data_IF_777748276199
#
_entry.id   IF_777748276199
#
_cell.length_a   1.000
_cell.length_b   1.000
_cell.length_c   1.000
_cell.angle_alpha   90.00
_cell.angle_beta   90.00
_cell.angle_gamma   90.00
#
_symmetry.space_group_name_H-M   'P 1'
#
loop_
_entity.id
_entity.type
_entity.pdbx_description
1 polymer ?
#
# COMPACT_ATOMS: atom_id res chain seq x y z
N UNK A 1 -33.70 -3.22 8.03
CA UNK A 1 -33.44 -3.81 7.08
C UNK A 1 -31.64 -4.20 7.58
N UNK A 2 -31.59 -5.63 7.73
CA UNK A 2 -30.49 -6.05 7.24
C UNK A 2 -29.25 -5.85 6.38
N UNK A 3 -28.52 -5.56 6.14
CA UNK A 3 -27.37 -6.12 5.41
C UNK A 3 -26.88 -7.32 5.49
N UNK A 4 -27.63 -8.32 4.06
CA UNK A 4 -27.06 -9.62 3.95
C UNK A 4 -25.40 -9.28 4.18
N UNK A 5 -24.39 -9.74 4.42
CA UNK A 5 -22.75 -9.74 4.57
C UNK A 5 -22.44 -10.71 3.55
N UNK A 6 -23.77 -10.71 2.22
CA UNK A 6 -23.18 -11.74 1.29
C UNK A 6 -21.61 -10.64 0.37
N UNK A 7 -21.01 -11.52 0.33
CA UNK A 7 -20.15 -11.26 -1.67
C UNK A 7 -20.61 -10.55 -2.43
N UNK A 8 -20.73 -9.52 -2.82
CA UNK A 8 -21.12 -8.74 -4.27
C UNK A 8 -19.81 -8.92 -5.11
N UNK A 9 -20.06 -9.28 -6.50
CA UNK A 9 -19.10 -9.06 -7.75
C UNK A 9 -18.72 -7.86 -7.77
N UNK A 10 -17.79 -7.49 -8.33
CA UNK A 10 -17.56 -6.22 -8.44
C UNK A 10 -17.94 -5.53 -9.66
N UNK A 11 -18.22 -4.73 -10.01
CA UNK A 11 -18.83 -4.03 -11.42
C UNK A 11 -18.07 -3.53 -12.17
N UNK A 12 -16.89 -3.51 -11.87
CA UNK A 12 -15.69 -3.08 -12.93
C UNK A 12 -14.44 -3.09 -12.41
N UNK A 13 -13.09 -3.01 -12.70
CA UNK A 13 -11.74 -3.45 -12.53
C UNK A 13 -11.36 -3.58 -11.38
N UNK A 14 -12.09 -3.98 -10.60
CA UNK A 14 -12.04 -3.88 -8.76
C UNK A 14 -12.06 -2.50 -8.51
N UNK A 15 -11.34 -1.01 -8.81
CA UNK A 15 -11.04 0.18 -8.09
C UNK A 15 -12.79 1.07 -8.47
N UNK A 16 -13.57 1.16 -7.32
CA UNK A 16 -14.31 1.81 -7.52
C UNK A 16 -14.13 3.46 -7.30
N UNK A 17 -12.88 3.55 -6.54
CA UNK A 17 -12.49 5.24 -6.12
C UNK A 17 -11.27 5.49 -5.54
N UNK A 18 -10.64 6.45 -6.39
CA UNK A 18 -9.15 7.23 -6.11
C UNK A 18 -9.61 8.78 -5.37
N UNK A 19 -8.95 8.86 -4.39
CA UNK A 19 -8.65 9.99 -3.92
C UNK A 19 -7.45 10.42 -3.10
N UNK A 20 -7.00 11.91 -3.27
CA UNK A 20 -5.74 12.63 -2.57
C UNK A 20 -6.37 13.09 -1.26
N UNK A 21 -5.21 13.16 -0.56
CA UNK A 21 -5.34 13.78 1.01
C UNK A 21 -3.97 14.00 1.35
N UNK A 22 -4.24 15.21 2.01
CA UNK A 22 -2.93 15.61 2.77
C UNK A 22 -2.52 14.84 4.19
N UNK A 23 -1.89 14.07 4.63
CA UNK A 23 -1.74 14.06 6.34
C UNK A 23 -1.86 14.59 7.22
N UNK A 24 -1.47 15.81 6.93
CA UNK A 24 -1.09 17.13 7.86
C UNK A 24 -1.34 18.80 7.34
N UNK A 25 -1.92 19.47 7.97
CA UNK A 25 -1.97 21.01 7.81
C UNK A 25 -1.16 21.45 7.31
N UNK A 26 -1.45 22.61 6.23
CA UNK A 26 0.06 23.44 5.62
C UNK A 26 0.46 22.80 4.53
N UNK A 27 0.34 21.51 4.12
CA UNK A 27 0.90 21.20 2.60
C UNK A 27 0.07 22.00 1.79
N UNK A 28 1.44 22.00 0.67
CA UNK A 28 0.51 22.93 -0.58
C UNK A 28 0.13 21.85 -1.55
N UNK A 29 0.11 20.64 -1.48
CA UNK A 29 -0.88 19.50 -2.30
C UNK A 29 -1.03 18.20 -1.51
N UNK A 30 -1.58 17.33 -1.79
CA UNK A 30 -1.35 16.24 -1.02
C UNK A 30 -0.42 15.36 -1.44
N UNK A 31 -0.14 14.81 -0.90
CA UNK A 31 0.61 13.79 -0.19
C UNK A 31 0.56 12.28 0.32
N UNK A 32 -0.64 12.14 -0.22
CA UNK A 32 -1.28 10.57 -0.10
C UNK A 32 -2.05 10.70 -1.45
N UNK A 33 -2.13 9.45 -2.08
CA UNK A 33 -3.24 8.71 -2.98
C UNK A 33 -3.44 7.47 -2.43
N UNK A 34 -4.71 7.09 -2.76
CA UNK A 34 -5.72 6.07 -2.47
C UNK A 34 -6.71 5.69 -3.50
N UNK A 35 -6.30 4.35 -3.30
CA UNK A 35 -7.00 3.62 -4.53
C UNK A 35 -8.13 2.65 -3.28
N UNK A 36 -9.56 2.37 -3.29
CA UNK A 36 -10.26 1.82 -2.89
C UNK A 36 -10.83 0.36 -4.06
N UNK A 37 -10.80 -0.67 -3.49
CA UNK A 37 -10.65 -2.01 -4.12
C UNK A 37 -12.23 -2.10 -3.69
N UNK A 38 -13.02 -2.76 -4.49
CA UNK A 38 -13.74 -3.30 -4.16
C UNK A 38 -14.43 -4.93 -3.52
N UNK A 39 -13.21 -5.39 -3.59
CA UNK A 39 -12.91 -6.81 -2.94
C UNK A 39 -11.91 -6.79 -1.70
N UNK A 40 -11.81 -7.73 -0.57
CA UNK A 40 -10.75 -8.00 0.19
C UNK A 40 -9.91 -8.18 -0.39
N UNK A 41 -8.60 -7.97 -0.19
CA UNK A 41 -7.31 -8.14 -0.73
C UNK A 41 -6.29 -7.92 0.37
N UNK A 42 -5.38 -9.20 0.31
CA UNK A 42 -4.34 -9.17 0.89
C UNK A 42 -3.28 -10.10 0.56
N UNK A 43 -1.87 -10.13 1.10
CA UNK A 43 -1.02 -11.04 0.54
C UNK A 43 -1.59 -12.51 0.52
N UNK A 44 -0.60 -13.63 -0.03
CA UNK A 44 -0.57 -14.70 0.15
C UNK A 44 -0.62 -15.35 1.62
N UNK A 45 0.78 -14.32 2.51
CA UNK A 45 1.16 -14.94 3.66
C UNK A 45 0.37 -13.86 4.62
N UNK A 46 -0.41 -12.84 4.13
CA UNK A 46 -1.16 -12.36 5.11
C UNK A 46 -2.48 -12.92 5.12
N UNK A 47 -3.05 -13.44 4.32
CA UNK A 47 -4.49 -14.96 3.76
C UNK A 47 -4.68 -15.52 4.94
N UNK A 48 -3.19 -16.75 4.90
CA UNK A 48 -2.67 -17.68 5.44
C UNK A 48 -2.50 -17.36 6.68
N UNK A 49 -1.98 -16.16 6.93
CA UNK A 49 -1.97 -15.77 8.97
C UNK A 49 -3.16 -15.66 9.10
N UNK A 50 -3.84 -14.65 8.71
CA UNK A 50 -5.06 -13.89 9.65
C UNK A 50 -6.40 -14.10 8.59
N UNK A 51 -6.63 -14.99 7.66
CA UNK A 51 -7.96 -14.92 7.12
C UNK A 51 -8.06 -13.61 6.17
N UNK A 52 -8.77 -13.83 5.38
CA UNK A 52 -9.51 -13.18 4.49
C UNK A 52 -11.42 -13.22 4.64
N UNK A 53 -12.04 -11.82 5.01
CA UNK A 53 -12.94 -11.60 4.98
C UNK A 53 -13.36 -12.03 3.93
N UNK A 54 -14.82 -12.68 3.45
CA UNK A 54 -16.07 -13.00 2.27
C UNK A 54 -16.03 -11.91 1.81
N UNK A 55 -16.72 -10.83 2.68
CA UNK A 55 -17.84 -9.90 1.70
C UNK A 55 -16.49 -8.57 2.62
N UNK A 56 -16.32 -7.55 2.11
CA UNK A 56 -15.27 -6.36 2.08
C UNK A 56 -14.98 -5.82 1.31
N UNK A 57 -13.96 -5.00 1.48
CA UNK A 57 -13.46 -3.71 0.81
C UNK A 57 -11.48 -3.50 1.15
N UNK A 58 -11.13 -3.20 0.16
CA UNK A 58 -9.74 -2.62 0.56
C UNK A 58 -9.25 -1.23 0.37
N UNK A 59 -8.36 -0.62 0.94
CA UNK A 59 -7.79 0.51 0.51
C UNK A 59 -6.20 0.48 0.43
N UNK A 60 -5.94 1.00 -0.54
CA UNK A 60 -4.33 0.96 -1.51
C UNK A 60 -4.33 2.25 -1.06
N UNK A 61 -2.99 2.56 0.18
CA UNK A 61 -2.57 3.87 0.08
C UNK A 61 -0.95 4.03 -0.55
N UNK A 62 -0.51 4.77 -1.08
CA UNK A 62 0.91 5.25 -1.46
C UNK A 62 1.04 6.87 -0.97
N UNK A 63 2.53 6.65 -0.90
CA UNK A 63 2.55 8.36 -0.73
C UNK A 63 2.88 9.20 -2.28
N UNK A 64 2.29 10.06 -2.23
CA UNK A 64 2.29 10.73 -3.89
C UNK A 64 3.40 11.83 -4.23
N UNK A 65 4.39 11.94 -2.96
CA UNK A 65 5.62 12.59 -3.01
C UNK A 65 6.84 11.96 -2.36
N UNK A 66 7.09 11.08 -3.02
CA UNK A 66 7.95 10.10 -1.74
C UNK A 66 9.41 11.07 -2.20
N UNK A 67 10.27 11.29 -0.86
CA UNK A 67 11.46 11.75 -1.15
C UNK A 67 12.73 10.74 -1.31
N UNK A 68 12.03 9.29 -1.05
CA UNK A 68 13.24 8.38 -1.44
C UNK A 68 13.87 8.55 -2.96
N UNK A 69 14.99 8.05 -3.00
CA UNK A 69 15.32 7.64 -4.73
C UNK A 69 16.02 6.46 -4.61
N UNK A 70 15.90 5.72 -5.69
CA UNK A 70 16.16 4.04 -6.00
C UNK A 70 17.25 4.40 -7.07
N UNK A 71 18.19 4.09 -7.09
CA UNK A 71 19.13 3.69 -8.67
C UNK A 71 19.15 2.07 -9.52
N UNK A 72 19.58 2.21 -10.55
CA UNK A 72 19.72 1.55 -11.37
C UNK A 72 21.01 1.36 -12.02
N UNK A 73 21.24 0.39 -11.98
CA UNK A 73 22.80 0.21 -12.87
C UNK A 73 22.86 -1.37 -13.61
N UNK A 74 23.45 -1.19 -14.40
CA UNK A 74 23.87 -1.82 -15.75
C UNK A 74 24.85 -2.86 -15.17
N UNK A 75 24.80 -4.28 -15.64
CA UNK A 75 25.52 -5.35 -15.17
C UNK A 75 26.10 -5.55 -16.00
N UNK A 76 26.56 -4.97 -17.20
CA UNK A 76 26.98 -5.79 -18.28
C UNK A 76 27.07 -5.00 -19.75
N UNK A 77 27.53 -4.99 -20.81
CA UNK A 77 27.31 -4.53 -21.95
C UNK A 77 26.82 -5.06 -22.77
N UNK A 78 25.86 -5.87 -22.66
CA UNK A 78 25.01 -6.59 -23.36
C UNK A 78 24.05 -6.15 -23.23
N UNK A 79 22.72 -5.33 -24.04
CA UNK A 79 21.48 -4.93 -23.71
C UNK A 79 20.43 -5.61 -23.10
N UNK A 80 20.71 -7.38 -23.36
CA UNK A 80 19.99 -8.19 -22.78
C UNK A 80 20.52 -8.37 -21.24
N UNK A 81 21.79 -8.33 -20.88
CA UNK A 81 22.60 -8.19 -19.07
C UNK A 81 20.94 -7.11 -18.38
N UNK A 82 20.90 -8.21 -17.10
CA UNK A 82 19.91 -7.67 -15.91
C UNK A 82 20.84 -6.47 -15.67
N UNK A 83 19.44 -6.00 -15.02
CA UNK A 83 19.95 -4.61 -14.40
C UNK A 83 19.39 -4.74 -13.01
N UNK A 84 20.50 -4.18 -12.30
CA UNK A 84 20.13 -4.23 -10.75
C UNK A 84 19.38 -2.90 -10.26
N UNK A 85 18.06 -3.09 -9.83
CA UNK A 85 17.25 -2.17 -9.34
C UNK A 85 17.74 -2.43 -7.46
N UNK A 86 18.15 -0.89 -7.20
CA UNK A 86 18.19 -0.73 -5.79
C UNK A 86 16.80 0.59 -5.40
N UNK A 87 15.60 -0.08 -5.45
CA UNK A 87 14.72 0.52 -5.51
C UNK A 87 14.56 2.13 -4.16
N UNK A 88 15.23 1.73 -2.99
CA UNK A 88 15.83 2.37 -1.77
C UNK A 88 13.76 2.46 -1.35
N UNK A 89 12.73 1.66 -1.62
CA UNK A 89 11.98 2.25 -1.00
C UNK A 89 11.74 2.12 0.43
N UNK A 90 11.14 3.53 0.68
CA UNK A 90 10.82 4.04 2.04
C UNK A 90 12.18 4.21 2.94
N UNK A 91 12.89 4.74 2.26
CA UNK A 91 14.37 4.75 2.86
C UNK A 91 14.60 6.31 3.69
N UNK A 92 13.69 7.23 2.82
CA UNK A 92 13.41 8.52 3.74
C UNK A 92 12.37 8.21 5.14
N UNK A 93 12.71 8.63 6.40
CA UNK A 93 12.06 8.68 7.43
C UNK A 93 11.02 9.41 7.09
N UNK A 94 10.26 10.68 6.62
CA UNK A 94 9.18 11.29 6.36
C UNK A 94 8.06 10.72 5.35
N UNK A 95 8.78 9.93 3.86
CA UNK A 95 7.80 8.44 3.36
C UNK A 95 7.50 8.01 4.27
N UNK A 96 8.04 7.40 5.38
CA UNK A 96 7.76 6.08 5.94
C UNK A 96 6.56 6.79 6.79
N UNK A 97 6.83 7.78 7.66
CA UNK A 97 5.73 8.61 8.05
C UNK A 97 4.56 9.01 7.60
N UNK A 98 4.65 9.53 6.26
CA UNK A 98 3.36 9.56 5.68
C UNK A 98 2.86 8.44 4.91
N UNK A 99 3.15 7.10 4.90
CA UNK A 99 3.08 5.82 4.71
C UNK A 99 2.08 4.93 5.36
N UNK A 100 2.85 5.11 7.18
CA UNK A 100 1.70 4.84 7.81
C UNK A 100 0.76 5.53 8.58
N UNK A 101 0.38 6.90 7.46
CA UNK A 101 -0.53 8.28 8.74
C UNK A 101 -1.97 7.49 8.16
N UNK A 102 -2.16 6.91 7.34
CA UNK A 102 -3.57 6.15 7.19
C UNK A 102 -3.94 5.49 8.00
N UNK A 103 -3.22 4.78 8.24
CA UNK A 103 -3.59 3.76 9.41
C UNK A 103 -3.84 4.40 10.85
N UNK A 104 -3.19 5.55 10.95
CA UNK A 104 -3.63 6.47 12.23
C UNK A 104 -4.88 6.82 12.76
N UNK A 105 -5.36 7.64 11.64
CA UNK A 105 -6.70 8.44 11.76
C UNK A 105 -7.98 7.58 11.14
N UNK A 106 -8.20 6.53 11.15
CA UNK A 106 -8.93 5.63 10.98
C UNK A 106 -9.89 4.71 11.41
N UNK A 107 -11.10 5.20 12.28
CA UNK A 107 -12.18 4.12 12.72
C UNK A 107 -12.19 3.40 10.87
N UNK A 108 -11.58 2.41 11.37
CA UNK A 108 -12.04 1.51 10.27
C UNK A 108 -11.97 -0.07 10.51
N UNK A 109 -12.69 -0.85 10.74
CA UNK A 109 -12.80 -1.87 11.85
C UNK A 109 -12.23 -3.05 11.21
N UNK A 110 -11.06 -2.92 10.50
CA UNK A 110 -10.54 -4.31 10.29
C UNK A 110 -9.12 -3.84 9.81
N UNK A 111 -8.26 -3.03 10.65
CA UNK A 111 -6.80 -2.74 10.74
C UNK A 111 -6.26 -3.32 12.25
N UNK A 112 -6.45 -4.26 12.44
CA UNK A 112 -5.90 -4.49 13.75
C UNK A 112 -4.86 -4.40 14.64
N UNK A 113 -3.38 -4.19 13.91
CA UNK A 113 -2.58 -4.76 13.69
C UNK A 113 -1.23 -4.05 13.37
N UNK A 114 -1.25 -2.42 13.37
CA UNK A 114 -0.52 -1.42 12.96
C UNK A 114 1.28 -1.63 12.99
N UNK A 115 1.42 -2.65 14.03
CA UNK A 115 2.72 -2.53 14.09
C UNK A 115 3.12 -3.72 13.27
N UNK A 116 2.34 -5.14 12.70
CA UNK A 116 2.72 -5.75 11.86
C UNK A 116 3.03 -5.43 10.44
N UNK A 117 2.08 -4.55 9.98
CA UNK A 117 1.74 -3.88 8.56
C UNK A 117 3.51 -2.80 8.69
N UNK A 118 3.97 -1.86 9.47
CA UNK A 118 5.23 -1.48 10.05
C UNK A 118 6.38 -2.59 9.44
N UNK A 119 6.57 -4.07 10.25
CA UNK A 119 7.89 -4.89 9.60
C UNK A 119 7.33 -5.75 8.38
N UNK A 120 6.08 -6.31 8.55
CA UNK A 120 5.63 -6.33 6.70
C UNK A 120 6.10 -5.81 5.63
N UNK A 121 6.26 -4.19 6.13
CA UNK A 121 6.42 -3.56 4.74
C UNK A 121 8.15 -2.85 4.86
N UNK A 122 8.94 -3.05 5.69
CA UNK A 122 10.23 -3.46 6.03
C UNK A 122 10.84 -4.40 6.05
N UNK A 123 9.94 -5.91 5.21
CA UNK A 123 10.29 -7.37 5.24
C UNK A 123 10.36 -7.56 3.65
N UNK A 124 9.01 -6.68 3.11
CA UNK A 124 8.67 -6.55 1.53
C UNK A 124 9.69 -6.01 1.33
N UNK A 125 10.39 -4.79 1.52
CA UNK A 125 11.24 -4.24 0.25
C UNK A 125 12.69 -4.39 0.92
N UNK A 126 12.83 -5.51 1.78
CA UNK A 126 14.60 -6.12 2.13
C UNK A 126 14.58 -7.05 0.74
N UNK A 127 13.57 -7.82 -0.18
CA UNK A 127 13.22 -8.68 -0.89
C UNK A 127 13.85 -8.25 -2.59
N UNK A 128 13.71 -6.95 -2.83
CA UNK A 128 13.65 -5.93 -3.88
C UNK A 128 15.18 -5.45 -4.07
N UNK A 129 16.45 -6.52 -3.33
CA UNK A 129 17.66 -5.77 -3.23
C UNK A 129 18.49 -6.70 -4.42
#
# INVERSE_FOLDING_TARGET
>A
MGISGEAIAPRNNLSEAIFFKGDQSGLDSPNLFVCQAEVPKSTAENVARFGLPDAGWTLFGAVAHPKNRGRLRLMGSNPSDPIMIDANTLSDPDDLKAAIAPCKGGHFADWEQPKLFAEEIRVAFRSLR
#
